data_IF_615108419525
#
_entry.id   IF_615108419525
#
_cell.length_a   1.000
_cell.length_b   1.000
_cell.length_c   1.000
_cell.angle_alpha   90.00
_cell.angle_beta   90.00
_cell.angle_gamma   90.00
#
_symmetry.space_group_name_H-M   'P 1'
#
loop_
_entity.id
_entity.type
_entity.pdbx_description
1 polymer ?
#
# COMPACT_ATOMS: atom_id res chain seq x y z
N UNK A 1 37.79 12.40 67.65
CA UNK A 1 36.04 13.19 67.77
C UNK A 1 35.79 13.54 65.90
N UNK A 2 34.82 12.99 65.35
CA UNK A 2 34.33 13.51 64.25
C UNK A 2 34.11 15.18 64.19
N UNK A 3 34.62 15.72 63.37
CA UNK A 3 34.48 17.47 63.70
C UNK A 3 33.31 17.72 62.92
N UNK A 4 32.19 18.49 63.31
CA UNK A 4 31.21 18.85 63.34
C UNK A 4 30.93 19.22 61.87
N UNK A 5 31.88 20.24 61.55
CA UNK A 5 32.06 20.61 60.21
C UNK A 5 32.37 20.05 59.18
N UNK A 6 32.96 18.60 59.44
CA UNK A 6 32.61 17.70 58.03
C UNK A 6 31.64 17.02 57.97
N UNK A 7 30.92 16.63 59.19
CA UNK A 7 29.41 15.89 59.49
C UNK A 7 28.40 17.09 58.46
N UNK A 8 28.23 18.38 58.50
CA UNK A 8 27.58 19.56 58.04
C UNK A 8 27.87 19.18 56.73
N UNK A 9 28.88 19.34 56.31
CA UNK A 9 29.59 19.06 55.12
C UNK A 9 29.09 18.23 54.12
N UNK A 10 29.40 16.67 54.92
CA UNK A 10 28.52 15.73 54.36
C UNK A 10 26.80 15.16 53.96
N UNK A 11 26.90 16.35 54.70
CA UNK A 11 25.08 16.29 54.73
C UNK A 11 24.86 17.00 53.75
N UNK A 12 25.31 18.56 53.53
CA UNK A 12 24.92 19.18 52.63
C UNK A 12 25.00 19.03 51.01
N UNK A 13 26.41 18.15 51.02
CA UNK A 13 26.24 17.25 49.67
C UNK A 13 25.44 16.09 49.63
N UNK A 14 25.22 15.52 50.51
CA UNK A 14 23.68 14.32 50.15
C UNK A 14 22.95 15.36 49.74
N UNK A 15 22.10 16.29 50.62
CA UNK A 15 20.78 16.89 50.01
C UNK A 15 21.28 17.74 48.85
N UNK A 16 22.30 18.00 48.57
CA UNK A 16 22.87 18.48 46.60
C UNK A 16 22.14 17.42 45.93
N UNK A 17 22.92 16.05 46.32
CA UNK A 17 22.63 14.80 45.24
C UNK A 17 21.02 14.16 45.25
N UNK A 18 20.69 14.26 46.37
CA UNK A 18 19.47 14.07 46.32
C UNK A 18 17.96 15.16 45.32
N UNK A 19 18.85 16.68 45.64
CA UNK A 19 18.18 17.27 45.10
C UNK A 19 18.43 17.36 42.68
N UNK A 20 19.45 17.18 42.57
CA UNK A 20 19.86 16.65 41.57
C UNK A 20 18.98 15.39 40.73
N UNK A 21 18.93 14.21 41.74
CA UNK A 21 18.23 13.27 41.34
C UNK A 21 16.81 13.51 41.16
N UNK A 22 16.26 13.87 42.68
CA UNK A 22 14.83 14.95 41.90
C UNK A 22 14.42 15.09 40.48
N UNK A 23 15.50 16.16 40.17
CA UNK A 23 14.93 16.70 39.13
C UNK A 23 15.41 15.90 38.03
N UNK A 24 16.42 15.20 37.56
CA UNK A 24 16.66 14.33 37.00
C UNK A 24 15.25 13.31 36.87
N UNK A 25 14.69 12.80 37.78
CA UNK A 25 13.30 11.83 37.89
C UNK A 25 12.41 12.62 36.87
N UNK A 26 12.09 14.15 37.74
CA UNK A 26 10.91 14.65 36.63
C UNK A 26 10.91 14.97 35.71
N UNK A 27 12.73 15.22 35.04
CA UNK A 27 12.56 15.47 33.44
C UNK A 27 12.06 13.98 33.18
N UNK A 28 12.66 13.03 33.57
CA UNK A 28 12.56 11.62 33.16
C UNK A 28 10.72 11.16 32.43
N UNK A 29 10.14 11.47 34.18
CA UNK A 29 8.94 11.07 34.06
C UNK A 29 7.98 12.02 32.96
N UNK A 30 8.15 13.32 32.77
CA UNK A 30 7.70 14.46 31.82
C UNK A 30 8.18 13.66 30.16
N UNK A 31 8.96 12.74 30.03
CA UNK A 31 10.00 12.88 28.91
C UNK A 31 8.94 11.41 28.90
N UNK A 32 8.44 10.28 29.77
CA UNK A 32 8.12 9.18 29.26
C UNK A 32 6.62 9.92 29.11
N UNK A 33 6.10 10.72 29.66
CA UNK A 33 4.52 11.51 29.53
C UNK A 33 3.99 11.56 27.97
N UNK A 34 5.29 12.25 27.69
CA UNK A 34 5.19 12.95 26.37
C UNK A 34 5.14 11.35 25.49
N UNK A 35 6.05 10.54 25.33
CA UNK A 35 5.83 9.07 24.74
C UNK A 35 4.92 8.11 24.73
N UNK A 36 4.48 8.65 25.94
CA UNK A 36 3.04 7.16 26.29
C UNK A 36 2.00 8.13 25.43
N UNK A 37 1.69 9.68 25.67
CA UNK A 37 1.32 10.44 24.82
C UNK A 37 1.23 10.04 23.67
N UNK A 38 2.09 9.63 22.90
CA UNK A 38 2.47 9.87 20.99
C UNK A 38 2.38 8.38 21.16
N UNK A 39 2.31 6.90 21.65
CA UNK A 39 2.28 5.87 21.54
C UNK A 39 0.89 5.50 21.56
N UNK A 40 0.02 6.32 22.78
CA UNK A 40 -1.47 6.08 22.85
C UNK A 40 -1.73 6.67 21.39
N UNK A 41 -1.62 7.67 21.31
CA UNK A 41 -2.24 8.33 19.85
C UNK A 41 -2.02 7.51 18.43
N UNK A 42 -0.89 7.25 18.41
CA UNK A 42 -0.65 6.48 17.17
C UNK A 42 -1.40 4.77 17.39
N UNK A 43 -1.61 4.30 18.60
CA UNK A 43 -2.01 2.90 19.13
C UNK A 43 -3.81 2.94 18.51
N UNK A 44 -4.55 4.03 18.68
CA UNK A 44 -5.64 5.00 18.21
C UNK A 44 -5.82 5.02 17.29
N UNK A 45 -4.98 5.58 16.08
CA UNK A 45 -4.77 5.51 15.00
C UNK A 45 -5.00 3.92 13.88
N UNK A 46 -4.29 3.38 14.56
CA UNK A 46 -3.85 2.32 14.52
C UNK A 46 -5.00 1.06 14.50
N UNK A 47 -5.79 1.58 15.44
CA UNK A 47 -6.94 0.99 16.08
C UNK A 47 -7.93 1.27 15.03
N UNK A 48 -7.95 2.31 14.43
CA UNK A 48 -9.22 2.86 13.68
C UNK A 48 -9.03 1.91 12.38
N UNK A 49 -7.97 2.00 11.86
CA UNK A 49 -7.86 1.63 10.01
C UNK A 49 -7.80 -0.06 10.55
N UNK A 50 -7.38 -0.15 11.70
CA UNK A 50 -7.90 -2.16 11.78
C UNK A 50 -9.05 -2.30 12.01
N UNK A 51 -9.96 -1.45 12.52
CA UNK A 51 -11.30 -1.73 12.40
C UNK A 51 -11.93 -1.29 11.10
N UNK A 52 -11.67 -0.57 10.12
CA UNK A 52 -11.84 -0.12 8.82
C UNK A 52 -12.00 -1.31 8.19
N UNK A 53 -10.48 -1.85 8.13
CA UNK A 53 -10.17 -2.65 6.90
C UNK A 53 -10.85 -4.04 7.28
N UNK A 54 -11.09 -4.40 8.75
CA UNK A 54 -12.01 -5.49 9.20
C UNK A 54 -12.91 -5.56 8.47
N UNK A 55 -13.76 -4.15 8.79
CA UNK A 55 -14.99 -4.09 8.34
C UNK A 55 -15.01 -4.54 6.67
N UNK A 56 -14.29 -4.19 5.49
CA UNK A 56 -14.30 -3.79 4.62
C UNK A 56 -13.61 -5.47 4.07
N UNK A 57 -13.17 -6.18 4.63
CA UNK A 57 -12.63 -7.35 4.47
C UNK A 57 -13.96 -8.23 4.73
N UNK A 58 -14.53 -7.97 5.88
CA UNK A 58 -16.12 -8.43 6.47
C UNK A 58 -17.23 -8.42 5.15
N UNK A 59 -17.35 -6.86 4.76
CA UNK A 59 -18.05 -7.39 3.56
C UNK A 59 -17.72 -7.92 2.42
N UNK A 60 -17.63 -8.78 1.73
CA UNK A 60 -17.98 -9.79 1.18
C UNK A 60 -18.70 -10.51 1.44
N UNK A 61 -19.12 -11.43 -0.63
CA UNK A 61 -20.34 -12.11 -0.80
C UNK A 61 -20.45 -13.51 -0.09
N UNK A 62 -19.49 -13.68 0.78
CA UNK A 62 -19.44 -15.04 1.41
C UNK A 62 -20.25 -14.68 2.96
N UNK A 63 -19.72 -13.18 3.42
CA UNK A 63 -20.08 -12.88 4.98
C UNK A 63 -21.27 -12.33 4.62
N UNK A 64 -21.77 -11.61 4.26
CA UNK A 64 -22.74 -10.21 3.50
C UNK A 64 -23.66 -10.92 2.57
N UNK A 65 -24.97 -10.67 2.95
CA UNK A 65 -26.16 -10.81 1.80
C UNK A 65 -25.99 -9.47 0.81
N UNK A 66 -24.47 -8.83 0.05
CA UNK A 66 -24.37 -8.07 -0.61
C UNK A 66 -24.21 -9.07 -1.59
N UNK A 67 -24.80 -8.71 -3.03
CA UNK A 67 -25.12 -9.62 -4.23
C UNK A 67 -23.67 -9.62 -4.46
N UNK A 68 -23.07 -10.73 -5.20
CA UNK A 68 -21.42 -10.59 -6.09
C UNK A 68 -21.30 -9.64 -6.90
N UNK A 69 -22.29 -9.25 -7.60
CA UNK A 69 -22.24 -8.26 -8.58
C UNK A 69 -21.94 -6.48 -7.95
N UNK A 70 -22.22 -6.42 -6.85
CA UNK A 70 -21.93 -4.99 -6.20
C UNK A 70 -20.75 -5.37 -5.18
N UNK A 71 -20.20 -6.47 -4.97
CA UNK A 71 -18.83 -6.50 -4.32
C UNK A 71 -17.63 -6.16 -4.79
N UNK A 72 -16.29 -5.02 -3.82
CA UNK A 72 -15.95 -3.93 -4.80
C UNK A 72 -14.71 -5.03 -4.83
N UNK A 73 -14.41 -5.71 -3.67
CA UNK A 73 -13.21 -6.67 -3.38
C UNK A 73 -13.47 -8.07 -3.87
N UNK A 74 -13.80 -8.20 -4.96
CA UNK A 74 -13.42 -9.80 -5.43
C UNK A 74 -12.56 -10.47 -5.70
N UNK A 75 -12.29 -11.47 -4.83
CA UNK A 75 -11.00 -12.35 -4.78
C UNK A 75 -11.56 -13.53 -6.08
N UNK A 76 -10.37 -12.97 -6.67
CA UNK A 76 -10.28 -13.56 -8.20
C UNK A 76 -10.04 -14.83 -8.11
N UNK A 77 -11.31 -15.89 -8.32
CA UNK A 77 -11.36 -17.35 -8.10
C UNK A 77 -10.20 -17.64 -9.55
N UNK A 78 -8.96 -19.03 -8.83
CA UNK A 78 -8.53 -19.21 -9.91
C UNK A 78 -9.14 -20.61 -10.52
N UNK A 79 -9.28 -20.19 -11.83
CA UNK A 79 -10.20 -21.33 -12.02
C UNK A 79 -9.44 -22.16 -12.95
N UNK A 80 -9.70 -23.15 -12.55
CA UNK A 80 -8.54 -24.70 -13.31
C UNK A 80 -8.78 -24.55 -15.11
N UNK A 81 -7.51 -24.64 -14.91
CA UNK A 81 -7.12 -24.58 -16.83
C UNK A 81 -8.21 -26.03 -17.26
N UNK A 82 -9.13 -25.34 -18.11
CA UNK A 82 -9.97 -26.86 -18.85
C UNK A 82 -8.74 -27.53 -19.12
N UNK A 83 -9.20 -28.78 -19.14
CA UNK A 83 -8.24 -30.08 -19.78
C UNK A 83 -8.85 -30.16 -21.10
N UNK A 84 -9.65 -29.26 -21.58
CA UNK A 84 -10.79 -28.97 -23.37
C UNK A 84 -9.72 -28.22 -23.96
N UNK A 85 -8.73 -28.66 -25.20
CA UNK A 85 -8.23 -28.22 -25.80
C UNK A 85 -9.37 -26.75 -26.60
N UNK A 86 -8.11 -25.55 -26.78
CA UNK A 86 -8.74 -24.53 -26.84
C UNK A 86 -9.11 -24.72 -28.58
N UNK A 87 -10.27 -24.48 -29.41
CA UNK A 87 -10.48 -24.48 -30.52
C UNK A 87 -11.87 -25.15 -31.02
N UNK A 88 -12.16 -25.32 -32.01
CA UNK A 88 -13.63 -25.42 -32.24
C UNK A 88 -13.65 -27.02 -32.14
N UNK A 89 -14.67 -27.95 -32.35
CA UNK A 89 -15.32 -29.14 -31.88
C UNK A 89 -14.59 -29.86 -32.92
N UNK A 90 -14.06 -31.03 -32.28
CA UNK A 90 -13.68 -31.92 -33.16
C UNK A 90 -14.44 -32.35 -34.02
N UNK A 91 -14.18 -32.14 -35.28
CA UNK A 91 -15.14 -32.52 -36.47
C UNK A 91 -15.93 -31.85 -36.96
N UNK A 92 -15.17 -29.86 -36.74
CA UNK A 92 -15.87 -28.86 -37.20
C UNK A 92 -14.91 -28.80 -38.48
N UNK A 93 -15.52 -28.18 -39.60
CA UNK A 93 -14.68 -28.14 -40.01
C UNK A 93 -14.91 -26.68 -40.56
N UNK A 94 -13.42 -25.81 -40.53
CA UNK A 94 -13.42 -24.20 -40.05
C UNK A 94 -14.14 -23.91 -41.48
N UNK A 95 -14.99 -22.72 -41.41
CA UNK A 95 -15.59 -21.79 -42.86
C UNK A 95 -14.21 -20.44 -42.75
N UNK A 96 -13.90 -20.46 -43.36
CA UNK A 96 -12.71 -19.49 -44.06
C UNK A 96 -12.77 -18.23 -45.59
N UNK A 97 -12.93 -17.33 -45.23
CA UNK A 97 -13.28 -16.32 -46.93
C UNK A 97 -11.98 -16.70 -47.43
N UNK A 98 -12.10 -17.14 -48.81
CA UNK A 98 -10.81 -16.90 -49.82
C UNK A 98 -9.97 -15.89 -49.35
N UNK A 99 -8.34 -16.07 -49.01
CA UNK A 99 -7.84 -14.86 -49.71
C UNK A 99 -8.03 -13.86 -51.06
N UNK A 100 -8.49 -12.94 -50.31
CA UNK A 100 -8.45 -11.60 -51.82
C UNK A 100 -7.42 -10.97 -52.52
N UNK A 101 -6.91 -11.10 -53.16
CA UNK A 101 -6.19 -10.41 -53.84
C UNK A 101 -6.20 -8.70 -53.10
N UNK A 102 -4.60 -8.02 -52.85
CA UNK A 102 -4.76 -6.88 -52.25
C UNK A 102 -4.35 -5.95 -53.48
N UNK A 103 -5.78 -4.90 -53.72
CA UNK A 103 -5.70 -3.92 -55.03
C UNK A 103 -4.02 -3.23 -55.23
N UNK A 104 -3.94 -2.79 -53.56
CA UNK A 104 -2.66 -2.12 -53.87
C UNK A 104 -1.93 -2.67 -52.49
N UNK A 105 -0.38 -2.76 -52.23
CA UNK A 105 0.32 -3.05 -51.39
C UNK A 105 1.26 -1.57 -51.24
N UNK A 106 1.23 -0.57 -50.15
CA UNK A 106 1.70 -0.01 -49.72
C UNK A 106 2.94 -0.42 -48.33
N UNK A 107 4.04 -0.18 -49.07
CA UNK A 107 5.07 -0.19 -48.26
C UNK A 107 5.51 0.87 -47.31
N UNK A 108 5.12 0.92 -46.04
CA UNK A 108 5.46 1.98 -44.45
C UNK A 108 6.55 1.93 -44.12
N UNK A 109 7.97 2.67 -44.19
CA UNK A 109 8.89 2.56 -43.57
C UNK A 109 8.54 3.15 -42.33
N UNK A 110 8.59 1.97 -41.35
CA UNK A 110 8.72 2.81 -39.71
C UNK A 110 9.91 3.38 -39.75
N UNK A 111 9.94 4.89 -39.79
CA UNK A 111 11.12 5.62 -38.71
C UNK A 111 10.99 5.23 -37.02
N UNK A 112 12.14 4.24 -36.80
CA UNK A 112 12.22 3.62 -35.49
C UNK A 112 13.12 4.93 -34.64
N UNK A 113 11.52 5.48 -34.18
CA UNK A 113 11.85 6.46 -33.20
C UNK A 113 12.48 5.99 -31.72
N UNK A 114 13.67 6.21 -31.48
CA UNK A 114 13.94 5.95 -30.26
C UNK A 114 13.11 6.23 -29.01
N UNK A 115 12.13 5.46 -28.61
CA UNK A 115 11.19 5.82 -27.74
C UNK A 115 12.39 6.33 -26.35
N UNK A 116 12.67 7.67 -25.47
CA UNK A 116 12.50 8.08 -24.60
C UNK A 116 10.87 8.32 -23.92
N UNK A 117 10.43 7.19 -23.51
CA UNK A 117 9.01 7.39 -22.32
C UNK A 117 8.02 7.77 -22.79
N UNK A 118 6.55 7.17 -23.41
CA UNK A 118 5.30 7.26 -22.70
C UNK A 118 4.51 8.46 -23.61
N UNK A 119 3.51 8.03 -24.73
CA UNK A 119 2.74 7.97 -24.94
C UNK A 119 1.89 9.46 -25.25
N UNK A 120 1.29 9.54 -26.21
CA UNK A 120 0.26 10.09 -27.02
C UNK A 120 0.31 10.77 -28.31
N UNK A 121 0.38 9.60 -29.07
CA UNK A 121 0.15 10.19 -30.55
C UNK A 121 -1.29 10.44 -31.29
N UNK A 122 -1.56 11.97 -31.17
CA UNK A 122 -2.74 12.38 -31.22
C UNK A 122 -2.87 12.42 -32.82
N UNK A 123 -3.76 11.46 -33.74
CA UNK A 123 -4.07 10.79 -34.90
C UNK A 123 -4.50 12.22 -35.66
N UNK A 124 -3.53 12.77 -36.17
CA UNK A 124 -3.77 13.97 -37.44
C UNK A 124 -4.38 13.45 -38.45
N UNK A 125 -5.56 13.15 -38.73
CA UNK A 125 -6.50 13.37 -40.07
C UNK A 125 -6.02 14.81 -40.83
N UNK A 126 -5.67 14.94 -41.88
CA UNK A 126 -5.45 15.65 -42.28
C UNK A 126 -5.75 15.43 -44.03
N UNK A 127 -7.45 15.70 -44.25
CA UNK A 127 -8.29 15.23 -45.48
C UNK A 127 -8.00 16.38 -46.33
N UNK A 128 -7.30 15.84 -48.11
CA UNK A 128 -7.58 16.32 -49.25
C UNK A 128 -6.67 17.77 -49.65
N UNK A 129 -5.69 18.04 -50.52
CA UNK A 129 -5.71 18.62 -51.75
C UNK A 129 -5.77 17.65 -52.97
#
# INVERSE_FOLDING_TARGET
MVNMSDLLASLLKLCESFKIEIEQLKAEIKRLEIENENFRSENKALRIENAELKERLGLNSQNSSIPSSKELYKLKKKKKKSDRKIGAQIGHEGKYRPKMEADEVVKIEFLRVRRRNCDIERAIHSSKS
#
